data_IF_295552750673
#
_entry.id   IF_295552750673
#
_cell.length_a   1.000
_cell.length_b   1.000
_cell.length_c   1.000
_cell.angle_alpha   90.00
_cell.angle_beta   90.00
_cell.angle_gamma   90.00
#
_symmetry.space_group_name_H-M   'P 1'
#
loop_
_entity.id
_entity.type
_entity.pdbx_description
1 polymer ?
#
# COMPACT_ATOMS: atom_id res chain seq x y z
N UNK A 1 -7.20 -1.10 10.19
CA UNK A 1 -6.95 -0.52 8.90
C UNK A 1 -5.71 -0.90 7.89
N UNK A 2 -4.28 -0.64 8.41
CA UNK A 2 -3.24 -0.98 7.66
C UNK A 2 -3.20 -2.75 7.23
N UNK A 3 -3.01 -3.23 8.08
CA UNK A 3 -2.77 -4.78 7.16
C UNK A 3 -3.82 -4.94 6.45
N UNK A 4 -5.14 -4.66 6.50
CA UNK A 4 -6.27 -4.60 5.33
C UNK A 4 -5.99 -3.73 4.11
N UNK A 5 -5.48 -2.66 4.04
CA UNK A 5 -5.05 -1.89 3.28
C UNK A 5 -4.45 -2.41 1.92
N UNK A 6 -2.84 -2.81 2.92
CA UNK A 6 -1.44 -3.19 2.50
C UNK A 6 -1.40 -4.55 1.93
N UNK A 7 -1.83 -5.10 2.85
CA UNK A 7 -1.90 -6.96 2.48
C UNK A 7 -3.02 -7.28 1.28
N UNK A 8 -4.14 -6.37 1.38
CA UNK A 8 -5.12 -7.13 0.07
C UNK A 8 -5.05 -5.95 -1.11
N UNK A 9 -4.52 -4.97 -0.82
CA UNK A 9 -4.62 -4.10 -2.27
C UNK A 9 -2.94 -3.87 -2.79
N UNK A 10 -1.87 -2.79 -1.67
CA UNK A 10 -0.85 -2.61 -2.16
C UNK A 10 0.22 -4.16 -2.32
N UNK A 11 0.17 -5.05 -1.57
CA UNK A 11 1.00 -6.18 -2.04
C UNK A 11 -0.49 -7.11 -2.38
N UNK A 12 -0.98 -6.98 -2.85
CA UNK A 12 -1.97 -8.27 -3.49
C UNK A 12 -1.91 -7.77 -4.81
N UNK A 13 -1.56 -6.41 -5.38
CA UNK A 13 -1.38 -6.53 -6.87
C UNK A 13 -0.54 -6.83 -7.60
N UNK A 14 0.40 -7.86 -6.64
CA UNK A 14 1.74 -8.99 -7.30
C UNK A 14 0.43 -10.55 -7.26
N UNK A 15 -0.48 -10.39 -6.71
CA UNK A 15 -1.26 -11.65 -6.47
C UNK A 15 -1.98 -11.88 -7.44
N UNK A 16 -3.00 -10.44 -8.18
CA UNK A 16 -3.74 -10.14 -8.70
C UNK A 16 -3.12 -10.15 -10.18
N UNK A 17 -1.86 -9.36 -10.36
CA UNK A 17 -1.17 -9.86 -11.49
C UNK A 17 -0.76 -11.34 -11.82
N UNK A 18 -0.27 -11.70 -11.17
CA UNK A 18 0.09 -13.30 -11.41
C UNK A 18 -0.99 -14.46 -12.09
N UNK A 19 -2.04 -13.93 -11.18
CA UNK A 19 -3.37 -14.89 -11.54
C UNK A 19 -4.19 -14.41 -12.86
N UNK A 20 -4.77 -13.29 -13.02
CA UNK A 20 -5.03 -12.89 -14.27
C UNK A 20 -4.14 -13.29 -15.34
N UNK A 21 -2.94 -13.21 -15.28
CA UNK A 21 -2.13 -13.38 -16.44
C UNK A 21 -1.79 -15.14 -16.94
N UNK A 22 -2.18 -16.10 -15.64
CA UNK A 22 -2.08 -17.47 -15.57
C UNK A 22 -2.30 -17.89 -16.58
N UNK A 23 -3.85 -17.43 -17.00
CA UNK A 23 -4.75 -18.26 -17.68
C UNK A 23 -4.49 -18.08 -19.10
N UNK A 24 -3.30 -16.69 -19.76
CA UNK A 24 -3.19 -16.48 -20.84
C UNK A 24 -4.02 -15.04 -21.72
N UNK A 25 -5.16 -15.45 -20.88
CA UNK A 25 -6.35 -14.63 -21.63
C UNK A 25 -5.48 -12.67 -21.85
N UNK A 26 -4.94 -12.57 -20.86
CA UNK A 26 -4.61 -10.97 -20.14
C UNK A 26 -2.81 -10.97 -20.42
N UNK A 27 -2.17 -10.31 -20.94
CA UNK A 27 -0.57 -9.84 -20.85
C UNK A 27 -0.64 -9.18 -19.96
N UNK A 28 1.31 -9.67 -19.00
CA UNK A 28 1.25 -8.37 -18.05
C UNK A 28 1.27 -7.30 -18.47
N UNK A 29 1.49 -6.79 -19.41
CA UNK A 29 1.39 -4.92 -19.49
C UNK A 29 0.18 -4.46 -19.45
N UNK A 30 -0.99 -5.28 -20.06
CA UNK A 30 -2.68 -5.26 -20.23
C UNK A 30 -3.15 -4.85 -18.32
N UNK A 31 -2.39 -5.88 -17.94
CA UNK A 31 -2.95 -5.44 -16.01
C UNK A 31 -1.72 -5.11 -15.43
N UNK A 32 -0.78 -4.85 -15.67
CA UNK A 32 0.22 -3.74 -15.24
C UNK A 32 -0.37 -2.27 -16.06
N UNK A 33 -1.32 -1.96 -16.66
CA UNK A 33 -2.08 -0.29 -16.95
C UNK A 33 -3.41 -0.50 -16.03
N UNK A 34 -3.61 -1.24 -15.61
CA UNK A 34 -4.80 -1.41 -14.47
C UNK A 34 -4.16 -1.20 -13.14
N UNK A 35 -2.89 -1.44 -12.54
CA UNK A 35 -2.08 -0.82 -11.45
C UNK A 35 -1.46 0.43 -11.54
N UNK A 36 -1.23 1.16 -13.00
CA UNK A 36 -1.03 2.26 -13.10
C UNK A 36 -1.91 3.27 -13.04
N UNK A 37 -3.32 2.40 -13.52
CA UNK A 37 -4.86 3.37 -13.73
C UNK A 37 -5.10 3.55 -11.92
N UNK A 38 -4.83 2.64 -10.95
CA UNK A 38 -4.98 2.58 -9.56
C UNK A 38 -4.17 3.74 -9.24
N UNK A 39 -2.79 3.70 -9.62
CA UNK A 39 -1.79 5.23 -8.52
C UNK A 39 -2.76 6.18 -8.94
N UNK A 40 -2.74 6.40 -10.44
CA UNK A 40 -3.20 7.47 -10.52
C UNK A 40 -4.53 8.11 -10.16
N UNK A 41 -5.43 7.27 -10.45
CA UNK A 41 -6.83 7.34 -9.32
C UNK A 41 -6.38 7.87 -7.80
N UNK A 42 -5.38 6.88 -7.17
CA UNK A 42 -5.11 7.40 -5.80
C UNK A 42 -4.58 8.73 -5.56
N UNK A 43 -3.82 9.19 -6.78
CA UNK A 43 -3.68 10.60 -6.60
C UNK A 43 -4.43 11.29 -6.09
N UNK A 44 -5.66 11.39 -7.40
CA UNK A 44 -6.66 12.08 -6.88
C UNK A 44 -7.51 11.78 -5.53
N UNK A 45 -7.82 10.68 -5.30
CA UNK A 45 -8.22 10.34 -4.19
C UNK A 45 -7.70 10.95 -3.13
N UNK A 46 -6.59 10.77 -2.92
CA UNK A 46 -5.63 11.66 -1.95
C UNK A 46 -6.23 12.79 -1.59
N UNK A 47 -6.57 13.40 -2.36
CA UNK A 47 -6.52 15.04 -2.15
C UNK A 47 -8.32 15.16 -1.68
N UNK A 48 -9.02 14.01 -2.42
CA UNK A 48 -10.60 14.16 -1.87
C UNK A 48 -10.83 13.87 -1.10
N UNK A 49 -9.61 12.49 -0.29
CA UNK A 49 -10.08 11.86 0.64
C UNK A 49 -10.42 12.49 2.16
N UNK A 50 -8.64 13.88 1.83
CA UNK A 50 -8.59 14.76 2.31
C UNK A 50 -9.18 15.60 3.18
N UNK A 51 -10.22 16.05 2.02
CA UNK A 51 -11.25 16.99 1.98
C UNK A 51 -12.52 16.68 2.86
N UNK A 52 -12.81 15.00 2.29
CA UNK A 52 -14.12 14.66 3.18
C UNK A 52 -13.70 14.32 4.70
N UNK A 53 -12.85 13.73 4.65
CA UNK A 53 -12.18 13.70 6.33
C UNK A 53 -12.39 14.72 7.19
N UNK A 54 -12.23 16.31 6.42
CA UNK A 54 -12.41 17.30 7.20
C UNK A 54 -13.54 17.74 7.45
N UNK A 55 -14.46 17.44 6.26
CA UNK A 55 -16.15 17.99 6.08
C UNK A 55 -16.71 16.92 6.86
N UNK A 56 -16.66 15.44 6.69
CA UNK A 56 -17.25 14.35 7.10
C UNK A 56 -16.95 13.42 8.18
N UNK A 57 -15.95 13.80 8.95
CA UNK A 57 -14.93 12.77 9.99
C UNK A 57 -14.26 11.12 9.12
N UNK A 58 -13.43 10.84 9.85
CA UNK A 58 -12.95 9.88 9.33
C UNK A 58 -13.63 8.44 9.49
N UNK A 59 -14.48 8.17 9.89
CA UNK A 59 -15.48 6.83 9.85
C UNK A 59 -16.10 7.11 8.77
N UNK A 60 -17.05 7.80 8.38
CA UNK A 60 -17.58 7.73 7.36
C UNK A 60 -17.03 7.68 5.78
N UNK A 61 -16.09 8.21 5.58
CA UNK A 61 -14.82 7.82 4.63
C UNK A 61 -14.07 6.41 4.06
N UNK A 62 -13.90 6.32 5.88
CA UNK A 62 -13.32 4.76 5.57
C UNK A 62 -14.62 3.55 5.34
N UNK A 63 -15.62 3.98 5.79
CA UNK A 63 -16.78 2.91 5.15
C UNK A 63 -16.95 3.58 3.68
N UNK A 64 -16.91 4.18 3.36
CA UNK A 64 -17.23 4.49 1.41
C UNK A 64 -15.89 3.64 1.63
N UNK A 65 -14.74 3.89 1.53
CA UNK A 65 -13.26 3.09 1.12
C UNK A 65 -13.64 1.92 1.38
N UNK A 66 -14.10 1.19 2.39
CA UNK A 66 -14.59 0.05 2.63
C UNK A 66 -15.57 -0.82 1.40
N UNK A 67 -16.84 -0.14 0.85
CA UNK A 67 -17.60 -0.05 -0.14
C UNK A 67 -16.84 -0.54 -1.55
N UNK A 68 -16.11 0.41 -1.44
CA UNK A 68 -15.87 0.61 -2.88
C UNK A 68 -14.50 -0.20 -3.00
N UNK A 69 -13.69 -0.72 -1.73
CA UNK A 69 -12.35 -1.69 -1.92
C UNK A 69 -13.25 -2.79 -2.15
N UNK A 70 -13.67 -3.81 -1.44
CA UNK A 70 -14.74 -4.88 -1.11
C UNK A 70 -15.68 -5.00 -2.72
N UNK A 71 -16.27 -3.98 -3.28
CA UNK A 71 -17.08 -4.09 -4.22
C UNK A 71 -16.13 -4.37 -5.57
N UNK A 72 -14.50 -3.57 -5.71
CA UNK A 72 -14.10 -3.72 -6.62
C UNK A 72 -13.07 -5.04 -6.62
N UNK A 73 -12.70 -5.61 -5.21
CA UNK A 73 -12.49 -6.63 -5.49
C UNK A 73 -12.86 -8.02 -5.79
N UNK A 74 -14.57 -7.87 -5.18
CA UNK A 74 -15.63 -8.80 -6.05
C UNK A 74 -15.88 -8.61 -7.76
N UNK A 75 -15.83 -7.14 -8.41
CA UNK A 75 -15.71 -7.02 -9.22
C UNK A 75 -14.69 -7.60 -10.81
N UNK A 76 -13.43 -7.65 -9.95
CA UNK A 76 -12.15 -8.38 -10.69
C UNK A 76 -12.62 -9.62 -10.84
N UNK A 77 -13.17 -10.57 -9.35
CA UNK A 77 -14.04 -11.92 -9.84
C UNK A 77 -14.64 -12.15 -11.20
N UNK A 78 -15.43 -11.05 -11.76
CA UNK A 78 -16.19 -11.18 -12.38
C UNK A 78 -15.86 -10.82 -13.53
N UNK A 79 -14.63 -10.31 -13.81
CA UNK A 79 -13.68 -9.86 -15.30
C UNK A 79 -13.70 -10.88 -16.33
N UNK A 80 -14.58 -10.11 -17.02
CA UNK A 80 -14.74 -11.27 -18.57
C UNK A 80 -14.10 -10.19 -19.88
N UNK A 81 -13.88 -9.03 -19.81
CA UNK A 81 -13.73 -7.78 -19.93
C UNK A 81 -12.32 -6.90 -19.52
N UNK A 82 -11.44 -6.40 -20.20
CA UNK A 82 -10.28 -5.98 -19.57
C UNK A 82 -10.82 -4.38 -19.10
N UNK A 83 -12.27 -4.19 -19.53
CA UNK A 83 -12.35 -2.80 -19.29
C UNK A 83 -13.05 -2.93 -17.76
N UNK A 84 -13.61 -3.84 -17.65
CA UNK A 84 -14.09 -4.26 -15.82
C UNK A 84 -12.98 -4.20 -15.14
N UNK A 85 -11.86 -4.79 -15.37
CA UNK A 85 -10.42 -4.86 -14.80
C UNK A 85 -10.38 -3.38 -14.57
N UNK A 86 -9.73 -2.47 -15.37
CA UNK A 86 -9.88 -1.29 -15.41
C UNK A 86 -10.68 -0.27 -14.50
N UNK A 87 -12.16 -0.11 -14.21
CA UNK A 87 -12.93 0.07 -13.40
C UNK A 87 -12.81 0.24 -12.50
N UNK A 88 -12.62 -1.67 -11.99
CA UNK A 88 -12.45 -2.24 -10.75
C UNK A 88 -11.21 -1.03 -9.97
N UNK A 89 -10.05 -1.40 -11.14
CA UNK A 89 -8.82 -1.12 -10.50
C UNK A 89 -8.90 0.75 -10.20
N UNK A 90 -9.23 1.32 -11.31
CA UNK A 90 -9.91 2.72 -10.77
C UNK A 90 -10.43 3.35 -9.96
N UNK A 91 -11.27 2.92 -9.42
CA UNK A 91 -12.17 2.71 -8.23
C UNK A 91 -11.72 2.17 -6.84
N UNK A 92 -10.88 1.15 -6.91
CA UNK A 92 -10.22 0.66 -6.00
C UNK A 92 -9.06 1.61 -5.47
N UNK A 93 -8.48 2.41 -6.55
CA UNK A 93 -7.34 2.96 -6.18
C UNK A 93 -7.58 4.20 -5.90
N UNK A 94 -9.33 5.36 -6.59
CA UNK A 94 -9.45 6.37 -5.58
C UNK A 94 -9.99 6.23 -3.97
N UNK A 95 -10.75 5.23 -3.74
CA UNK A 95 -10.91 4.67 -2.59
C UNK A 95 -9.79 4.24 -1.53
N UNK A 96 -8.74 3.96 -2.52
CA UNK A 96 -7.07 3.38 -1.24
C UNK A 96 -6.93 4.57 0.06
N UNK A 97 -6.99 5.89 -0.29
CA UNK A 97 -6.37 6.57 0.82
C UNK A 97 -7.50 6.83 1.88
N UNK A 98 -8.61 6.31 1.50
CA UNK A 98 -9.62 6.41 2.27
C UNK A 98 -9.24 5.13 3.87
N UNK A 99 -8.78 4.33 3.71
CA UNK A 99 -8.15 3.62 4.27
C UNK A 99 -6.72 3.28 4.26
N UNK A 100 -5.82 3.58 3.87
CA UNK A 100 -4.61 3.86 3.91
C UNK A 100 -3.97 4.85 4.82
N UNK A 101 -3.04 5.73 4.67
CA UNK A 101 -1.95 6.21 5.12
C UNK A 101 -2.87 7.33 6.04
N UNK A 102 -3.27 8.18 4.86
CA UNK A 102 -3.91 9.48 4.91
C UNK A 102 -5.36 9.12 6.31
N UNK A 103 -5.91 8.65 6.01
CA UNK A 103 -6.92 7.79 6.49
C UNK A 103 -6.72 7.74 8.64
N UNK A 104 -6.09 6.85 7.99
CA UNK A 104 -5.14 6.27 9.78
C UNK A 104 -4.49 7.77 10.41
N UNK A 105 -3.75 8.72 9.89
CA UNK A 105 -3.20 9.76 10.21
C UNK A 105 -4.03 10.98 10.64
N UNK A 106 -5.14 11.24 10.03
CA UNK A 106 -6.33 11.65 10.02
C UNK A 106 -7.30 11.34 11.76
N UNK A 107 -7.35 9.62 11.86
CA UNK A 107 -8.21 9.20 12.65
C UNK A 107 -7.18 8.78 14.36
N UNK A 108 -5.23 9.14 14.28
CA UNK A 108 -4.80 8.82 15.55
C UNK A 108 -4.78 10.60 15.86
N UNK A 109 -4.62 11.25 14.64
CA UNK A 109 -4.25 12.80 15.41
C UNK A 109 -4.87 13.45 16.66
N UNK A 110 -6.56 13.15 16.33
CA UNK A 110 -7.04 13.82 17.59
C UNK A 110 -6.79 12.86 19.27
N UNK A 111 -6.07 11.45 19.20
CA UNK A 111 -5.92 10.85 20.12
C UNK A 111 -4.41 11.10 20.81
N UNK A 112 -3.50 11.66 19.58
CA UNK A 112 -2.27 11.03 19.97
C UNK A 112 -1.62 12.45 19.95
N UNK A 113 -1.77 13.33 20.67
CA UNK A 113 -0.94 14.42 20.17
C UNK A 113 0.56 15.19 20.38
N UNK A 114 0.79 14.36 21.67
CA UNK A 114 2.36 14.47 21.75
C UNK A 114 2.82 13.35 21.15
N UNK A 115 2.34 12.10 21.02
CA UNK A 115 3.17 10.76 20.72
C UNK A 115 2.39 10.22 18.92
N UNK A 116 2.30 11.22 18.13
CA UNK A 116 1.41 10.96 16.62
C UNK A 116 2.66 10.37 16.46
N UNK A 117 4.07 10.71 16.42
CA UNK A 117 4.88 9.97 15.79
C UNK A 117 5.08 8.29 15.94
N UNK A 118 5.15 7.76 17.19
CA UNK A 118 5.00 6.77 17.48
C UNK A 118 3.81 6.06 17.36
N UNK A 119 2.81 6.48 17.49
CA UNK A 119 1.44 5.84 17.39
C UNK A 119 0.98 5.26 15.66
N UNK A 120 1.32 6.28 15.11
CA UNK A 120 1.31 6.34 13.86
C UNK A 120 2.81 5.24 12.95
N UNK A 121 3.45 4.86 13.71
CA UNK A 121 4.72 4.29 13.21
C UNK A 121 4.36 2.97 13.31
N UNK A 122 3.26 2.85 15.17
CA UNK A 122 3.23 1.23 15.45
C UNK A 122 2.05 0.59 14.95
N UNK A 123 0.91 1.75 13.89
CA UNK A 123 0.05 1.50 13.50
C UNK A 123 0.25 1.04 12.24
N UNK A 124 1.21 1.66 11.58
CA UNK A 124 1.87 1.47 10.05
C UNK A 124 2.68 -0.28 10.31
N UNK A 125 2.85 -0.51 11.52
CA UNK A 125 3.64 -1.95 10.99
C UNK A 125 2.69 -3.22 10.56
N UNK A 126 0.85 -2.64 10.78
CA UNK A 126 0.06 -3.76 10.32
C UNK A 126 0.46 -3.57 8.77
N UNK A 127 0.97 -2.59 8.34
CA UNK A 127 1.06 -3.01 6.83
C UNK A 127 1.87 -4.20 6.57
N UNK A 128 3.02 -4.26 6.93
CA UNK A 128 4.09 -5.38 7.45
C UNK A 128 3.35 -6.91 7.62
N UNK A 129 2.50 -6.83 8.73
CA UNK A 129 1.72 -7.99 9.41
C UNK A 129 0.95 -8.40 7.85
N UNK A 130 0.08 -7.02 7.60
CA UNK A 130 -0.83 -7.48 6.16
C UNK A 130 -0.39 -8.15 4.86
N UNK A 131 0.97 -7.61 4.29
CA UNK A 131 1.45 -8.36 3.56
C UNK A 131 2.37 -9.58 3.74
N UNK A 132 3.04 -10.00 5.11
CA UNK A 132 3.40 -10.95 5.28
C UNK A 132 2.60 -12.38 4.74
N UNK A 133 0.74 -11.81 5.32
CA UNK A 133 0.18 -13.18 5.73
C UNK A 133 -0.60 -12.92 4.50
N UNK A 134 -1.15 -11.86 3.97
CA UNK A 134 -2.80 -11.75 3.06
C UNK A 134 -2.33 -12.16 1.72
N UNK A 135 -0.68 -12.08 0.91
CA UNK A 135 -0.90 -12.72 -0.37
C UNK A 135 -0.29 -13.91 -0.49
N UNK A 136 0.78 -14.53 0.41
CA UNK A 136 0.48 -16.05 0.68
C UNK A 136 -0.47 -16.93 0.84
N UNK A 137 -1.80 -16.38 1.68
CA UNK A 137 -3.11 -17.10 1.94
C UNK A 137 -3.95 -16.87 1.10
N UNK A 138 -3.88 -15.73 -0.30
CA UNK A 138 -4.70 -15.30 -1.13
C UNK A 138 -3.89 -16.31 -2.75
N UNK A 139 -3.20 -16.24 -2.57
CA UNK A 139 -2.15 -17.30 -3.37
C UNK A 139 -2.80 -19.04 -3.05
N UNK A 140 -2.55 -18.88 -1.88
CA UNK A 140 -2.98 -20.62 -2.02
C UNK A 140 -3.95 -20.97 -2.16
N UNK A 141 -5.02 -19.95 -2.07
CA UNK A 141 -6.82 -20.05 -1.67
C UNK A 141 -7.23 -20.21 -3.12
N UNK A 142 -6.24 -19.37 -4.15
CA UNK A 142 -6.79 -19.60 -5.45
C UNK A 142 -5.96 -20.70 -5.99
N UNK A 143 -5.23 -21.32 -5.75
CA UNK A 143 -4.51 -22.76 -5.80
C UNK A 143 -5.50 -23.70 -5.31
N UNK A 144 -6.12 -23.61 -4.34
CA UNK A 144 -7.40 -24.71 -3.63
C UNK A 144 -8.01 -24.40 -4.22
N UNK A 145 -9.10 -23.41 -4.64
CA UNK A 145 -10.68 -23.08 -4.66
C UNK A 145 -10.46 -22.84 -6.35
N UNK A 146 -10.50 -21.29 -6.29
CA UNK A 146 -10.50 -20.86 -7.56
C UNK A 146 -10.07 -19.20 -7.55
N UNK A 147 -8.95 -18.26 -8.66
CA UNK A 147 -9.14 -16.87 -8.30
C UNK A 147 -10.62 -16.60 -7.85
N UNK A 148 -11.36 -16.27 -8.97
CA UNK A 148 -13.26 -15.50 -8.49
C UNK A 148 -13.63 -15.57 -7.27
N UNK A 149 -13.81 -17.00 -6.25
CA UNK A 149 -13.91 -17.44 -5.19
C UNK A 149 -13.06 -16.72 -4.13
N UNK A 150 -12.02 -16.71 -4.17
CA UNK A 150 -10.83 -16.18 -4.08
C UNK A 150 -11.23 -14.85 -3.87
N UNK A 151 -11.15 -13.71 -4.80
CA UNK A 151 -11.72 -12.56 -5.11
C UNK A 151 -13.09 -12.12 -4.10
N UNK A 152 -13.99 -12.86 -4.50
CA UNK A 152 -15.09 -12.50 -3.74
C UNK A 152 -14.78 -12.90 -2.05
N UNK A 153 -14.32 -14.14 -1.51
CA UNK A 153 -14.03 -13.80 0.04
C UNK A 153 -13.07 -12.52 0.37
N UNK A 154 -12.20 -12.22 -0.52
CA UNK A 154 -10.82 -11.31 -0.16
C UNK A 154 -11.87 -10.29 -0.28
N UNK A 155 -12.94 -9.55 -0.91
CA UNK A 155 -13.32 -8.74 -1.12
C UNK A 155 -14.43 -8.65 0.13
N UNK A 156 -14.91 -9.61 0.44
CA UNK A 156 -16.08 -9.29 1.59
C UNK A 156 -15.08 -9.22 2.96
N UNK A 157 -14.11 -9.95 3.38
CA UNK A 157 -13.15 -9.98 4.98
C UNK A 157 -13.15 -8.11 4.39
N UNK A 158 -12.62 -7.80 3.33
CA UNK A 158 -12.22 -6.49 3.41
C UNK A 158 -13.22 -5.37 3.56
N UNK A 159 -14.74 -5.27 3.15
CA UNK A 159 -15.42 -4.97 3.32
C UNK A 159 -16.19 -5.08 4.85
N UNK A 160 -16.39 -6.22 4.94
CA UNK A 160 -16.96 -6.29 6.69
C UNK A 160 -15.89 -6.00 7.80
N UNK A 161 -14.63 -6.41 7.76
CA UNK A 161 -13.54 -5.60 8.60
C UNK A 161 -13.35 -4.09 8.85
N UNK A 162 -13.10 -3.70 7.65
CA UNK A 162 -13.34 -2.12 7.35
C UNK A 162 -14.75 -1.11 7.80
N UNK A 163 -15.70 -1.96 7.72
CA UNK A 163 -17.13 -1.25 8.20
C UNK A 163 -17.13 -1.53 9.53
N UNK A 164 -16.91 -2.45 10.20
CA UNK A 164 -16.36 -2.87 11.40
C UNK A 164 -15.75 -1.51 12.41
N UNK A 165 -14.55 -1.29 11.76
CA UNK A 165 -13.90 -0.19 11.82
C UNK A 165 -14.30 1.16 11.81
N UNK A 166 -14.68 1.29 11.21
CA UNK A 166 -15.67 2.57 10.70
C UNK A 166 -16.59 2.52 11.67
N UNK A 167 -17.70 1.56 11.88
CA UNK A 167 -18.35 1.44 12.91
C UNK A 167 -18.08 1.91 14.33
N UNK A 168 -16.66 1.27 14.93
CA UNK A 168 -16.40 1.48 16.17
C UNK A 168 -15.34 2.81 15.97
N UNK A 169 -14.62 3.91 14.77
CA UNK A 169 -14.41 4.94 14.88
C UNK A 169 -15.66 5.89 14.97
N UNK A 170 -17.09 5.54 14.89
CA UNK A 170 -18.43 6.52 14.55
C UNK A 170 -18.53 6.47 16.24
N UNK A 171 -18.17 5.26 16.92
CA UNK A 171 -18.54 5.37 18.42
C UNK A 171 -17.80 6.07 19.33
N UNK A 172 -16.27 6.14 18.77
CA UNK A 172 -15.42 6.46 19.54
C UNK A 172 -15.06 8.00 19.45
N UNK A 173 -15.47 8.92 20.08
CA UNK A 173 -15.59 10.61 20.03
C UNK A 173 -14.36 10.99 20.32
N UNK A 174 -13.23 11.96 19.67
CA UNK A 174 -12.50 12.24 20.89
C UNK A 174 -12.82 13.11 21.62
N UNK A 175 -12.23 13.20 23.38
CA UNK A 175 -12.47 14.25 23.77
C UNK A 175 -13.05 15.49 24.11
N UNK A 176 -11.90 16.29 23.01
CA UNK A 176 -11.99 17.53 22.18
C UNK A 176 -11.30 17.51 21.17
N UNK A 177 -12.06 17.87 20.20
CA UNK A 177 -11.42 18.37 18.97
C UNK A 177 -11.28 19.71 19.09
N UNK A 178 -9.48 19.69 19.78
CA UNK A 178 -9.14 21.51 19.73
C UNK A 178 -9.25 21.56 17.82
N UNK A 179 -9.84 22.67 17.79
CA UNK A 179 -10.12 22.89 16.07
C UNK A 179 -8.59 23.21 16.02
N UNK A 180 -8.25 22.64 14.82
CA UNK A 180 -6.59 22.68 14.59
C UNK A 180 -7.64 24.25 13.74
N UNK A 181 -6.76 25.31 13.80
CA UNK A 181 -6.41 26.47 12.97
C UNK A 181 -7.05 26.35 11.50
N UNK A 182 -7.85 27.55 11.05
CA UNK A 182 -9.56 27.82 9.83
C UNK A 182 -7.95 27.14 8.55
N UNK A 183 -9.13 26.88 7.95
CA UNK A 183 -8.25 26.05 6.28
C UNK A 183 -7.43 27.43 5.84
N UNK A 184 -7.65 28.99 6.07
CA UNK A 184 -7.39 30.05 5.14
C UNK A 184 -5.72 30.02 5.21
N UNK A 185 -5.49 29.77 5.94
CA UNK A 185 -3.20 29.69 6.19
C UNK A 185 -3.14 28.54 5.35
N UNK A 186 -3.88 27.10 5.18
CA UNK A 186 -2.92 26.34 4.55
C UNK A 186 -3.18 26.32 3.14
N UNK A 187 -4.19 27.08 2.22
CA UNK A 187 -3.63 27.08 1.19
C UNK A 187 -2.35 28.48 0.70
N UNK A 188 -2.39 29.43 1.17
CA UNK A 188 -0.93 30.02 1.10
C UNK A 188 0.37 29.14 1.66
N UNK A 189 0.17 28.76 2.50
CA UNK A 189 1.68 27.60 2.88
C UNK A 189 1.83 26.91 2.00
N UNK A 190 0.85 26.01 1.47
CA UNK A 190 1.00 25.15 0.31
C UNK A 190 1.58 25.55 -1.34
N UNK A 191 1.27 26.97 -1.41
CA UNK A 191 1.64 27.79 -2.85
C UNK A 191 3.00 28.31 -2.47
N UNK A 192 3.15 28.13 -1.24
CA UNK A 192 4.80 29.17 -0.51
C UNK A 192 5.63 27.94 -0.97
N UNK A 193 5.15 26.72 -0.67
CA UNK A 193 5.82 24.90 -0.25
C UNK A 193 6.43 25.00 -1.91
N UNK A 194 5.38 25.19 -3.22
CA UNK A 194 5.93 24.55 -4.56
C UNK A 194 6.61 25.60 -5.07
N UNK A 195 7.26 26.86 -4.57
CA UNK A 195 8.05 27.85 -4.95
C UNK A 195 9.48 27.31 -4.75
N UNK A 196 9.48 26.46 -3.43
CA UNK A 196 10.96 26.25 -3.06
C UNK A 196 11.61 25.26 -4.22
N UNK A 197 12.64 25.05 -4.26
CA UNK A 197 13.53 24.15 -4.83
C UNK A 197 14.04 23.10 -4.45
N UNK A 198 14.05 23.11 -2.85
CA UNK A 198 13.91 22.24 -1.72
C UNK A 198 13.11 21.22 -2.11
N UNK A 199 11.76 21.19 -1.95
CA UNK A 199 10.48 21.21 -2.44
C UNK A 199 10.19 19.75 -3.65
N UNK A 200 10.83 20.24 -4.31
CA UNK A 200 11.20 19.75 -5.38
C UNK A 200 12.10 18.57 -5.70
N UNK A 201 13.14 19.01 -5.46
CA UNK A 201 14.21 18.17 -4.95
C UNK A 201 13.56 16.74 -4.22
N UNK A 202 13.05 16.84 -2.80
CA UNK A 202 12.83 16.12 -1.82
C UNK A 202 11.41 15.27 -2.33
N UNK A 203 10.84 16.07 -3.28
CA UNK A 203 9.61 15.14 -4.18
C UNK A 203 9.64 14.22 -5.22
N UNK A 204 10.53 14.62 -6.09
CA UNK A 204 11.46 13.98 -7.28
C UNK A 204 11.96 12.53 -6.86
N UNK A 205 12.73 12.96 -5.62
CA UNK A 205 13.50 12.17 -5.16
C UNK A 205 12.44 10.57 -4.33
N UNK A 206 11.79 11.29 -3.47
CA UNK A 206 10.55 10.32 -3.47
C UNK A 206 9.78 9.31 -4.01
N UNK A 207 9.29 10.49 -5.03
CA UNK A 207 8.50 9.90 -6.05
C UNK A 207 9.17 9.06 -6.86
N UNK A 208 10.32 9.09 -7.17
CA UNK A 208 11.31 7.98 -8.14
C UNK A 208 11.12 6.60 -7.07
N UNK A 209 11.79 6.71 -5.75
CA UNK A 209 11.99 6.13 -4.78
C UNK A 209 10.47 5.08 -4.66
N UNK A 210 9.56 5.48 -4.73
CA UNK A 210 8.10 5.11 -4.38
C UNK A 210 7.56 4.55 -5.84
N UNK A 211 7.82 5.22 -6.79
CA UNK A 211 7.57 4.22 -8.42
C UNK A 211 8.60 2.80 -8.32
N UNK A 212 9.96 2.82 -8.20
CA UNK A 212 10.86 1.28 -7.67
C UNK A 212 10.12 0.64 -6.91
N UNK A 213 9.77 1.06 -5.86
CA UNK A 213 9.20 0.53 -5.11
C UNK A 213 7.80 -0.85 -5.36
N UNK A 214 7.21 0.16 -6.04
CA UNK A 214 5.16 0.25 -6.34
C UNK A 214 5.70 -0.69 -7.45
N UNK A 215 6.52 -0.44 -8.18
CA UNK A 215 7.04 -1.35 -9.61
C UNK A 215 7.29 -2.79 -9.19
N UNK A 216 8.75 -2.83 -8.58
CA UNK A 216 9.05 -3.97 -7.60
C UNK A 216 7.74 -5.14 -6.78
N UNK A 217 7.07 -4.26 -5.74
CA UNK A 217 6.58 -5.23 -5.64
C UNK A 217 4.87 -5.76 -6.79
N UNK A 218 5.11 -4.60 -7.26
CA UNK A 218 3.75 -5.25 -8.13
C UNK A 218 4.60 -6.95 -9.03
N UNK A 219 5.09 -6.48 -9.44
CA UNK A 219 6.26 -7.59 -10.20
C UNK A 219 6.48 -8.48 -9.84
N UNK A 220 6.68 -8.75 -8.40
CA UNK A 220 7.56 -9.19 -7.23
C UNK A 220 7.77 -10.86 -7.56
N UNK A 221 5.90 -11.61 -7.83
CA UNK A 221 5.89 -12.86 -7.64
C UNK A 221 5.92 -12.85 -8.97
N UNK A 222 5.56 -12.51 -10.12
CA UNK A 222 5.86 -12.93 -11.42
C UNK A 222 7.55 -12.76 -12.32
N UNK A 223 8.28 -11.94 -11.60
CA UNK A 223 9.60 -12.53 -12.05
C UNK A 223 10.07 -13.27 -11.03
N UNK A 224 9.91 -13.30 -10.16
CA UNK A 224 10.73 -14.40 -9.39
C UNK A 224 10.14 -16.07 -9.58
N UNK A 225 8.82 -16.19 -10.38
CA UNK A 225 8.03 -17.41 -10.84
C UNK A 225 9.05 -18.07 -11.86
N UNK A 226 9.67 -16.85 -12.86
CA UNK A 226 10.68 -17.14 -13.51
C UNK A 226 11.88 -17.91 -13.59
N UNK A 227 12.50 -17.43 -12.03
CA UNK A 227 13.22 -17.60 -11.82
C UNK A 227 13.91 -18.51 -11.08
N UNK A 228 12.53 -19.23 -10.19
CA UNK A 228 12.74 -19.84 -9.06
C UNK A 228 11.13 -20.50 -9.06
N UNK A 229 11.02 -21.45 -7.14
CA UNK A 229 9.69 -22.38 -7.54
C UNK A 229 8.48 -21.22 -7.20
N UNK A 230 7.32 -21.78 -7.34
CA UNK A 230 6.26 -20.69 -6.53
C UNK A 230 6.45 -21.03 -5.54
N UNK A 231 6.17 -21.60 -4.27
CA UNK A 231 6.67 -21.74 -2.86
C UNK A 231 7.57 -20.35 -3.09
N UNK A 232 8.72 -20.56 -3.04
CA UNK A 232 9.74 -19.83 -3.23
C UNK A 232 9.72 -17.93 -3.57
N UNK A 233 8.66 -17.95 -4.78
CA UNK A 233 8.09 -16.66 -5.39
C UNK A 233 7.30 -16.01 -4.06
N UNK A 234 6.19 -16.93 -3.78
CA UNK A 234 5.29 -16.44 -2.85
C UNK A 234 6.01 -16.13 -1.30
N UNK A 235 6.50 -16.22 -0.83
CA UNK A 235 7.08 -16.42 0.36
C UNK A 235 7.89 -15.40 0.38
N UNK A 236 8.65 -14.73 -1.13
CA UNK A 236 9.13 -13.58 -1.24
C UNK A 236 8.74 -12.41 -0.83
N UNK A 237 7.32 -12.17 -1.04
CA UNK A 237 6.74 -11.22 -0.71
C UNK A 237 6.96 -11.12 1.16
N UNK A 238 6.29 -12.27 1.64
CA UNK A 238 6.31 -12.42 3.13
C UNK A 238 7.66 -11.57 3.84
N UNK A 239 9.01 -12.44 2.98
CA UNK A 239 10.18 -11.83 3.52
C UNK A 239 10.73 -9.92 3.44
N UNK A 240 10.27 -9.55 2.07
CA UNK A 240 9.88 -8.32 1.85
C UNK A 240 9.14 -7.43 3.13
N UNK A 241 7.80 -8.09 3.30
CA UNK A 241 7.06 -7.18 4.74
C UNK A 241 7.77 -7.34 5.90
N UNK A 242 8.16 -8.77 6.15
CA UNK A 242 9.16 -8.84 7.89
C UNK A 242 10.04 -7.94 7.10
N UNK A 243 11.00 -7.78 6.23
CA UNK A 243 12.04 -6.85 6.36
C UNK A 243 11.76 -5.69 6.45
N UNK A 244 10.60 -5.20 5.56
CA UNK A 244 10.25 -3.85 5.83
C UNK A 244 9.70 -3.47 7.32
N UNK A 245 9.33 -4.65 8.02
CA UNK A 245 8.70 -4.03 9.53
C UNK A 245 10.26 -3.91 10.47
N UNK A 246 11.10 -4.54 9.98
CA UNK A 246 12.65 -4.66 11.08
C UNK A 246 13.23 -3.17 10.28
N UNK A 247 13.15 -3.24 9.19
CA UNK A 247 13.68 -1.80 8.76
C UNK A 247 12.99 -0.36 8.93
N UNK A 248 11.78 -0.41 9.38
CA UNK A 248 11.30 0.85 9.83
C UNK A 248 11.51 1.02 11.31
N UNK A 249 11.63 0.11 12.36
CA UNK A 249 12.60 -0.09 13.25
C UNK A 249 13.97 0.70 13.29
N UNK A 250 14.60 -0.16 12.17
CA UNK A 250 15.76 0.37 12.52
C UNK A 250 16.30 1.73 11.87
N UNK A 251 15.66 2.06 10.81
CA UNK A 251 15.54 3.60 9.90
C UNK A 251 15.25 4.51 11.01
N UNK A 252 14.43 4.35 11.46
CA UNK A 252 13.70 5.51 12.68
C UNK A 252 14.96 5.78 14.12
N UNK A 253 15.46 4.47 14.30
CA UNK A 253 16.61 4.77 15.26
C UNK A 253 17.50 5.71 14.77
N UNK A 254 18.18 4.71 13.52
CA UNK A 254 19.67 5.52 12.68
C UNK A 254 18.93 7.01 12.60
N UNK A 255 17.70 7.45 11.79
CA UNK A 255 17.31 9.35 11.72
C UNK A 255 17.85 9.67 12.86
N UNK A 256 17.72 9.17 13.59
CA UNK A 256 18.02 10.23 14.90
C UNK A 256 19.52 10.77 15.11
N UNK A 257 20.20 9.17 15.08
CA UNK A 257 21.86 9.44 14.96
C UNK A 257 22.63 10.12 14.21
N UNK A 258 22.13 10.06 12.95
CA UNK A 258 22.74 10.55 11.27
C UNK A 258 22.01 11.28 10.33
N UNK A 259 20.78 11.82 11.13
CA UNK A 259 20.16 12.53 10.32
C UNK A 259 19.13 12.07 9.59
N UNK A 260 18.19 12.60 9.00
CA UNK A 260 17.10 11.76 7.90
C UNK A 260 17.64 12.22 6.43
N UNK A 261 18.44 12.89 6.24
CA UNK A 261 18.44 12.95 4.75
C UNK A 261 19.47 12.08 4.37
N UNK A 262 20.78 11.06 5.15
CA UNK A 262 21.63 10.28 5.08
C UNK A 262 21.04 9.18 4.72
N UNK A 263 20.13 8.97 6.07
CA UNK A 263 19.46 7.74 5.94
C UNK A 263 18.86 7.29 4.80
N UNK A 264 17.85 8.46 4.49
CA UNK A 264 16.98 8.33 2.96
C UNK A 264 18.24 8.27 1.87
N UNK A 265 18.82 8.40 2.35
CA UNK A 265 19.94 8.56 1.20
C UNK A 265 20.30 6.86 1.05
N UNK A 266 20.77 6.52 1.86
CA UNK A 266 21.33 4.80 2.02
C UNK A 266 20.28 3.87 2.08
N UNK A 267 18.78 4.20 2.10
CA UNK A 267 17.05 3.73 1.87
C UNK A 267 17.30 3.84 0.63
N UNK A 268 17.42 4.40 -0.02
CA UNK A 268 17.08 4.73 -1.60
C UNK A 268 18.16 3.98 -2.64
N UNK A 269 19.72 3.85 -1.97
CA UNK A 269 20.52 2.91 -2.35
C UNK A 269 20.25 1.67 -2.18
N UNK A 270 19.62 1.09 -1.30
CA UNK A 270 19.65 0.16 -0.56
C UNK A 270 18.54 -0.79 -1.50
N UNK A 271 17.57 0.06 -1.54
CA UNK A 271 16.20 -0.51 -2.01
C UNK A 271 16.59 -1.07 -3.81
N UNK A 272 17.26 0.17 -4.75
CA UNK A 272 18.21 -0.23 -5.92
C UNK A 272 18.67 -1.09 -5.72
N UNK A 273 19.49 -1.80 -5.14
CA UNK A 273 20.65 -2.32 -4.81
C UNK A 273 20.14 -3.94 -4.67
N UNK A 274 18.75 -4.21 -3.65
CA UNK A 274 18.03 -5.23 -3.79
C UNK A 274 17.52 -5.89 -4.34
N UNK A 275 16.66 -4.66 -5.75
CA UNK A 275 15.88 -4.57 -6.71
C UNK A 275 17.12 -5.31 -7.42
N UNK A 276 17.74 -5.16 -7.95
CA UNK A 276 18.96 -5.55 -8.86
C UNK A 276 19.37 -7.06 -8.28
N UNK A 277 19.90 -7.42 -6.69
CA UNK A 277 19.90 -8.74 -6.50
C UNK A 277 18.27 -9.49 -6.89
N UNK A 278 17.57 -9.19 -6.98
CA UNK A 278 16.20 -9.89 -7.25
C UNK A 278 16.33 -10.26 -8.63
N UNK A 279 16.42 -9.23 -9.63
CA UNK A 279 16.10 -9.18 -11.01
C UNK A 279 17.44 -10.72 -12.05
N UNK A 280 18.92 -10.50 -10.84
CA UNK A 280 19.53 -11.38 -11.45
C UNK A 280 19.57 -12.85 -10.66
N UNK A 281 18.10 -13.32 -9.72
CA UNK A 281 18.66 -14.07 -8.64
C UNK A 281 18.16 -15.51 -9.60
N UNK A 282 19.39 -16.62 -9.73
CA UNK A 282 19.06 -17.69 -10.60
C UNK A 282 18.65 -18.88 -9.22
N UNK A 283 19.00 -18.20 -7.99
CA UNK A 283 18.57 -19.16 -7.06
C UNK A 283 17.54 -18.88 -5.90
N UNK A 284 17.14 -19.56 -5.03
CA UNK A 284 15.85 -19.17 -3.82
C UNK A 284 16.58 -18.18 -3.14
N UNK A 285 17.95 -18.79 -2.91
CA UNK A 285 18.70 -18.21 -1.95
C UNK A 285 19.28 -16.93 -2.25
N UNK A 286 19.61 -16.85 -3.27
CA UNK A 286 19.66 -14.80 -3.93
C UNK A 286 18.50 -14.07 -4.12
N UNK A 287 17.08 -15.13 -4.25
CA UNK A 287 16.45 -14.20 -4.71
C UNK A 287 15.58 -13.41 -3.23
N UNK A 288 16.10 -14.46 -2.12
CA UNK A 288 15.63 -14.25 -0.55
C UNK A 288 16.24 -13.37 0.20
N UNK A 289 17.27 -13.09 -0.46
CA UNK A 289 18.68 -12.81 0.30
C UNK A 289 18.39 -10.71 -0.57
N UNK A 290 18.18 -10.74 -1.80
CA UNK A 290 17.32 -9.65 -2.37
C UNK A 290 16.72 -8.84 -2.07
N UNK A 291 15.24 -9.88 -1.89
CA UNK A 291 14.09 -9.41 -1.27
C UNK A 291 14.20 -9.26 0.66
N UNK A 292 15.03 -9.46 1.00
CA UNK A 292 15.25 -8.92 2.26
C UNK A 292 16.48 -7.23 2.23
N UNK A 293 17.24 -7.59 1.71
CA UNK A 293 17.95 -6.01 1.09
C UNK A 293 16.89 -4.83 0.63
N UNK A 294 16.28 -5.18 -0.36
CA UNK A 294 15.11 -4.08 -0.65
C UNK A 294 13.76 -3.96 0.49
N UNK A 295 13.84 -4.53 0.88
CA UNK A 295 12.34 -5.24 2.12
C UNK A 295 13.11 -4.46 3.31
N UNK A 296 14.00 -4.14 3.57
CA UNK A 296 14.39 -3.25 5.04
C UNK A 296 14.06 -1.61 4.61
N UNK A 297 14.33 -1.22 3.70
CA UNK A 297 13.78 0.21 3.27
C UNK A 297 12.63 0.37 2.37
N UNK A 298 11.51 -0.15 2.67
CA UNK A 298 10.03 -0.49 1.96
C UNK A 298 9.06 0.08 2.86
#
# INVERSE_FOLDING_TARGET
MAAIAWGSVFYGHSVYLTALTGDGRWSIGQISTGITIFWISSLFGTLFVGYLIDKKGASWVVFIGACCIGFSLVGISWAHDLWLIFVCYGIMGFAYPAVGAAAISATLSPWFFKDFGWALGLSLTGASVGGAIIPPVMMYTIQKISFPLTMIFAGGIVFFVLCILAFILALTKPATVQSVTPVQSKNLIAVNLLKKKVFWRIAIAAGMALAGQVGFLAHQIPVALQQTSEFASVISVTIVAISAAIGRLITAYASRIYGVTKIATFCYAFQGLGILIVSFAETTALLWFGCSVAGLVV
#
